data_IF_877996299903
#
_entry.id   IF_877996299903
#
_cell.length_a   1.000
_cell.length_b   1.000
_cell.length_c   1.000
_cell.angle_alpha   90.00
_cell.angle_beta   90.00
_cell.angle_gamma   90.00
#
_symmetry.space_group_name_H-M   'P 1'
#
loop_
_entity.id
_entity.type
_entity.pdbx_description
1 polymer ?
#
# COMPACT_ATOMS: atom_id res chain seq x y z
N UNK A 1 -12.30 -8.36 -51.58
CA UNK A 1 -12.83 -9.31 -49.90
C UNK A 1 -12.13 -8.14 -49.19
N UNK A 2 -12.81 -7.31 -48.57
CA UNK A 2 -11.84 -6.93 -47.17
C UNK A 2 -12.19 -7.55 -46.22
N UNK A 3 -10.69 -7.72 -45.55
CA UNK A 3 -11.04 -8.53 -44.48
C UNK A 3 -11.62 -8.36 -42.94
N UNK A 4 -12.89 -8.24 -42.91
CA UNK A 4 -13.82 -8.37 -41.35
C UNK A 4 -13.55 -9.48 -40.19
N UNK A 5 -12.95 -10.09 -40.79
CA UNK A 5 -12.62 -11.38 -39.81
C UNK A 5 -12.10 -11.28 -38.57
N UNK A 6 -11.07 -10.15 -38.29
CA UNK A 6 -10.71 -9.84 -36.58
C UNK A 6 -11.55 -9.39 -35.59
N UNK A 7 -13.28 -8.95 -35.99
CA UNK A 7 -14.06 -8.29 -35.48
C UNK A 7 -14.57 -9.27 -34.56
N UNK A 8 -15.09 -10.28 -34.74
CA UNK A 8 -15.81 -11.83 -34.09
C UNK A 8 -15.24 -13.20 -33.64
N UNK A 9 -13.41 -12.56 -33.25
CA UNK A 9 -12.86 -13.59 -32.46
C UNK A 9 -12.43 -13.26 -30.92
N UNK A 10 -13.68 -14.17 -30.10
CA UNK A 10 -13.58 -13.78 -28.45
C UNK A 10 -12.30 -13.65 -28.03
N UNK A 11 -11.78 -12.97 -27.27
CA UNK A 11 -10.44 -12.65 -26.61
C UNK A 11 -10.50 -13.00 -25.12
N UNK A 12 -9.30 -13.46 -24.56
CA UNK A 12 -9.19 -13.23 -23.15
C UNK A 12 -7.55 -12.23 -23.03
N UNK A 13 -8.36 -11.35 -22.07
CA UNK A 13 -6.83 -11.04 -21.85
C UNK A 13 -6.50 -11.32 -20.25
N UNK A 14 -5.41 -11.92 -20.41
CA UNK A 14 -4.32 -12.37 -19.47
C UNK A 14 -3.43 -11.26 -18.62
N UNK A 15 -3.63 -11.05 -17.31
CA UNK A 15 -2.38 -10.08 -17.03
C UNK A 15 -1.23 -10.57 -16.21
N UNK A 16 -0.14 -10.43 -16.91
CA UNK A 16 1.13 -10.35 -16.65
C UNK A 16 1.32 -9.07 -15.31
N UNK A 17 1.99 -10.03 -14.30
CA UNK A 17 1.86 -9.31 -12.89
C UNK A 17 3.19 -9.45 -12.14
N UNK A 18 3.11 -9.56 -10.91
CA UNK A 18 4.68 -9.37 -9.99
C UNK A 18 4.71 -10.59 -9.12
N UNK A 19 6.19 -10.57 -9.00
CA UNK A 19 6.43 -12.23 -7.78
C UNK A 19 6.11 -13.47 -8.19
N UNK A 20 5.45 -13.72 -7.16
CA UNK A 20 5.02 -15.50 -7.28
C UNK A 20 4.16 -15.67 -8.27
N UNK A 21 2.87 -15.01 -8.44
CA UNK A 21 1.70 -15.14 -9.58
C UNK A 21 2.70 -14.46 -11.18
N UNK A 22 3.97 -13.93 -11.39
CA UNK A 22 4.27 -13.76 -12.68
C UNK A 22 4.58 -15.58 -12.69
N UNK A 23 5.37 -15.89 -11.63
CA UNK A 23 6.62 -17.20 -11.90
C UNK A 23 5.67 -18.14 -12.42
N UNK A 24 4.20 -18.18 -11.89
CA UNK A 24 3.12 -19.13 -12.02
C UNK A 24 2.60 -19.00 -13.41
N UNK A 25 2.40 -17.92 -14.02
CA UNK A 25 1.65 -17.43 -15.14
C UNK A 25 2.98 -17.96 -16.53
N UNK A 26 4.28 -17.67 -15.80
CA UNK A 26 5.06 -18.89 -16.90
C UNK A 26 4.94 -20.24 -17.06
N UNK A 27 4.59 -20.82 -16.30
CA UNK A 27 4.53 -22.62 -16.05
C UNK A 27 2.36 -22.61 -17.23
N UNK A 28 1.63 -21.75 -16.89
CA UNK A 28 0.56 -22.08 -16.69
C UNK A 28 -0.07 -21.49 -18.44
N UNK A 29 0.32 -20.38 -18.83
CA UNK A 29 -0.62 -19.51 -19.60
C UNK A 29 0.08 -20.46 -20.91
N UNK A 30 1.27 -20.59 -21.23
CA UNK A 30 1.42 -21.98 -22.73
C UNK A 30 0.21 -23.00 -22.47
N UNK A 31 0.14 -23.39 -21.27
CA UNK A 31 -1.26 -24.45 -20.88
C UNK A 31 -2.92 -24.19 -21.09
N UNK A 32 -2.93 -23.15 -20.92
CA UNK A 32 -4.36 -22.18 -21.16
C UNK A 32 -4.65 -21.74 -22.26
N UNK A 33 -3.20 -21.03 -23.47
CA UNK A 33 -3.38 -20.84 -24.60
C UNK A 33 -3.64 -22.15 -25.79
N UNK A 34 -3.02 -23.24 -25.04
CA UNK A 34 -3.05 -24.40 -25.90
C UNK A 34 -4.47 -25.10 -26.01
N UNK A 35 -5.00 -25.05 -24.83
CA UNK A 35 -6.65 -25.23 -24.48
C UNK A 35 -7.58 -24.47 -25.31
N UNK A 36 -7.41 -23.39 -24.88
CA UNK A 36 -8.61 -22.21 -25.89
C UNK A 36 -8.03 -22.10 -27.39
N UNK A 37 -7.34 -22.29 -27.95
CA UNK A 37 -6.87 -22.40 -29.00
C UNK A 37 -8.09 -23.52 -30.22
N UNK A 38 -8.15 -24.68 -29.45
CA UNK A 38 -9.25 -25.71 -29.82
C UNK A 38 -10.74 -24.70 -29.92
N UNK A 39 -10.78 -24.07 -29.28
CA UNK A 39 -11.97 -23.26 -29.12
C UNK A 39 -12.00 -22.04 -30.00
N UNK A 40 -11.17 -21.89 -30.57
CA UNK A 40 -11.31 -20.63 -31.05
C UNK A 40 -11.28 -18.99 -30.49
N UNK A 41 -10.60 -19.52 -29.11
CA UNK A 41 -10.87 -18.14 -27.78
C UNK A 41 -9.18 -17.66 -28.22
N UNK A 42 -8.85 -16.76 -28.60
CA UNK A 42 -7.69 -16.20 -28.48
C UNK A 42 -7.09 -15.64 -26.75
N UNK A 43 -5.98 -15.73 -26.22
CA UNK A 43 -5.84 -15.19 -24.91
C UNK A 43 -4.50 -14.32 -25.58
N UNK A 44 -4.22 -12.85 -24.83
CA UNK A 44 -3.88 -11.51 -25.06
C UNK A 44 -3.15 -11.76 -23.87
N UNK A 45 -1.62 -11.04 -23.82
CA UNK A 45 -1.24 -10.66 -22.44
C UNK A 45 -1.00 -9.13 -22.08
N UNK A 46 -1.25 -8.00 -21.27
CA UNK A 46 -1.05 -7.15 -20.56
C UNK A 46 -0.41 -7.15 -19.67
N UNK A 47 0.42 -6.28 -19.47
CA UNK A 47 1.87 -6.23 -18.73
C UNK A 47 1.42 -4.84 -17.92
N UNK A 48 1.00 -5.53 -16.48
CA UNK A 48 0.37 -4.82 -15.78
C UNK A 48 1.32 -4.73 -13.96
N UNK A 49 2.55 -5.10 -14.29
CA UNK A 49 3.98 -5.27 -13.30
C UNK A 49 4.18 -3.73 -13.40
N UNK A 50 4.43 -3.82 -11.47
CA UNK A 50 5.85 -2.63 -11.30
C UNK A 50 6.15 -1.91 -12.35
N UNK A 51 7.18 -2.73 -12.70
CA UNK A 51 8.50 -2.41 -13.89
C UNK A 51 7.79 -1.60 -15.28
N UNK A 52 7.26 -2.72 -15.54
CA UNK A 52 6.32 -2.33 -16.53
C UNK A 52 5.02 -0.95 -16.81
N UNK A 53 4.87 -0.69 -15.62
CA UNK A 53 3.71 0.35 -15.66
C UNK A 53 4.90 1.66 -14.83
N UNK A 54 6.01 1.40 -14.18
CA UNK A 54 7.32 2.04 -14.46
C UNK A 54 7.72 2.81 -15.72
N UNK A 55 8.06 1.68 -16.73
CA UNK A 55 8.26 2.41 -17.64
C UNK A 55 7.21 2.71 -19.01
N UNK A 56 6.32 2.58 -18.86
CA UNK A 56 4.94 3.29 -19.25
C UNK A 56 4.99 4.73 -19.05
N UNK A 57 5.36 5.41 -18.14
CA UNK A 57 5.70 6.88 -17.83
C UNK A 57 6.12 7.32 -18.29
N UNK A 58 7.62 6.97 -19.17
CA UNK A 58 8.61 7.79 -19.11
C UNK A 58 9.19 7.10 -20.83
N UNK A 59 8.38 7.24 -21.51
CA UNK A 59 8.73 6.54 -22.95
C UNK A 59 9.38 7.64 -23.48
N UNK A 60 9.63 8.48 -23.16
CA UNK A 60 10.46 9.78 -24.21
C UNK A 60 11.91 9.65 -23.83
N UNK A 61 12.07 8.73 -22.69
CA UNK A 61 13.49 8.53 -22.23
C UNK A 61 14.14 6.85 -22.55
N UNK A 62 13.21 5.87 -23.19
CA UNK A 62 13.22 4.61 -23.50
C UNK A 62 13.62 4.08 -24.45
N UNK A 63 13.43 5.68 -25.76
CA UNK A 63 13.57 5.17 -27.27
C UNK A 63 13.62 3.72 -27.35
N UNK A 64 13.96 2.68 -28.32
CA UNK A 64 13.05 1.66 -28.61
C UNK A 64 12.91 0.76 -27.60
N UNK A 65 13.34 1.25 -26.27
CA UNK A 65 13.07 0.47 -25.03
C UNK A 65 11.35 0.34 -24.65
N UNK A 66 10.46 1.74 -24.97
CA UNK A 66 9.66 2.39 -24.60
C UNK A 66 8.47 1.07 -24.76
N UNK A 67 7.26 1.08 -24.27
CA UNK A 67 6.54 0.13 -24.41
C UNK A 67 5.26 0.88 -24.20
N UNK A 68 4.02 -0.01 -24.37
CA UNK A 68 2.88 0.15 -24.26
C UNK A 68 2.07 0.92 -22.72
N UNK A 69 1.03 1.55 -22.63
CA UNK A 69 0.43 1.75 -21.18
C UNK A 69 -1.05 1.00 -21.52
N UNK A 70 -0.15 -0.73 -21.34
CA UNK A 70 -1.29 -1.48 -20.75
C UNK A 70 -1.94 -0.96 -19.99
N UNK A 71 -2.13 -0.88 -18.82
CA UNK A 71 -2.80 -0.25 -17.71
C UNK A 71 -3.97 0.78 -18.28
N UNK A 72 -3.67 1.69 -19.22
CA UNK A 72 -4.43 2.66 -19.74
C UNK A 72 -5.60 1.77 -20.78
N UNK A 73 -4.71 1.12 -21.90
CA UNK A 73 -5.48 0.40 -22.61
C UNK A 73 -6.67 -0.70 -22.05
N UNK A 74 -6.20 -1.33 -20.86
CA UNK A 74 -6.97 -2.20 -19.77
C UNK A 74 -8.25 -1.24 -19.15
N UNK A 75 -8.25 -0.05 -18.88
CA UNK A 75 -8.83 0.95 -18.40
C UNK A 75 -10.45 1.24 -19.47
N UNK A 76 -9.37 1.26 -20.73
CA UNK A 76 -10.77 1.17 -21.62
C UNK A 76 -11.43 0.40 -22.10
N UNK A 77 -10.53 -1.00 -22.03
CA UNK A 77 -11.18 -1.82 -22.48
C UNK A 77 -12.42 -2.22 -21.70
N UNK A 78 -12.35 -2.33 -20.12
CA UNK A 78 -13.23 -2.38 -18.93
C UNK A 78 -14.36 -1.71 -18.86
N UNK A 79 -14.71 -0.60 -19.61
CA UNK A 79 -15.53 -0.03 -19.90
C UNK A 79 -16.73 -0.41 -21.50
N UNK A 80 -15.90 -1.66 -21.93
CA UNK A 80 -16.98 -1.57 -23.18
C UNK A 80 -17.40 -3.40 -22.96
N UNK A 81 -18.46 -3.60 -23.65
CA UNK A 81 -18.86 -4.98 -23.71
C UNK A 81 -18.54 -6.44 -23.68
N UNK A 82 -16.75 -6.12 -24.37
CA UNK A 82 -16.26 -7.21 -25.07
C UNK A 82 -15.18 -7.50 -23.97
N UNK A 83 -15.10 -6.77 -23.04
CA UNK A 83 -13.77 -7.19 -21.81
C UNK A 83 -14.23 -8.54 -21.17
N UNK A 84 -13.09 -9.20 -21.27
CA UNK A 84 -12.99 -10.65 -20.48
C UNK A 84 -11.17 -10.90 -19.90
N UNK A 85 -11.50 -9.94 -18.78
CA UNK A 85 -10.12 -9.86 -18.35
C UNK A 85 -10.11 -11.13 -17.05
N UNK A 86 -8.90 -11.82 -16.89
CA UNK A 86 -8.21 -12.46 -16.21
C UNK A 86 -6.82 -11.57 -15.23
N UNK A 87 -7.93 -11.19 -14.41
CA UNK A 87 -6.62 -10.28 -13.51
C UNK A 87 -6.17 -11.26 -12.00
N UNK A 88 -4.57 -11.22 -12.22
CA UNK A 88 -3.94 -11.94 -11.09
C UNK A 88 -3.34 -11.01 -9.97
N UNK A 89 -2.72 -10.74 -9.04
CA UNK A 89 -2.65 -10.35 -7.90
C UNK A 89 -1.26 -9.58 -8.21
N UNK A 90 -1.61 -8.57 -8.18
CA UNK A 90 0.39 -7.41 -8.44
C UNK A 90 0.43 -6.48 -6.88
N UNK A 91 1.68 -6.31 -7.14
CA UNK A 91 1.80 -5.09 -6.29
C UNK A 91 1.31 -3.62 -6.15
N UNK A 92 1.20 -3.11 -4.94
CA UNK A 92 0.48 -1.81 -4.49
C UNK A 92 1.65 -1.36 -4.29
N UNK A 93 2.66 -0.69 -5.04
CA UNK A 93 3.97 -0.54 -4.26
C UNK A 93 4.04 0.80 -3.24
N UNK A 94 4.72 0.21 -1.98
CA UNK A 94 5.17 1.10 -1.45
C UNK A 94 6.07 2.18 -1.85
N UNK A 95 6.68 3.09 -1.07
CA UNK A 95 7.84 3.70 -1.57
C UNK A 95 8.93 2.98 -1.72
N UNK A 96 9.71 2.51 -0.67
CA UNK A 96 10.43 1.23 -1.01
C UNK A 96 10.53 0.66 -1.88
N UNK A 97 9.97 -0.39 -2.15
CA UNK A 97 9.65 -0.93 -3.80
C UNK A 97 9.91 -0.64 -4.53
N UNK A 98 9.31 0.78 -4.98
CA UNK A 98 9.44 1.83 -5.71
C UNK A 98 11.05 1.78 -6.26
N UNK A 99 11.62 2.52 -5.25
CA UNK A 99 12.62 3.24 -5.08
C UNK A 99 13.69 1.84 -5.86
N UNK A 100 13.17 0.31 -5.24
CA UNK A 100 13.97 -1.03 -5.47
C UNK A 100 13.99 -1.12 -6.79
N UNK A 101 12.54 -0.69 -7.55
CA UNK A 101 12.09 -1.07 -9.03
C UNK A 101 12.72 -0.31 -9.87
N UNK A 102 13.00 1.39 -9.38
CA UNK A 102 13.43 1.99 -10.29
C UNK A 102 15.23 1.84 -10.50
N UNK A 103 15.65 1.14 -9.77
CA UNK A 103 16.91 1.00 -9.34
C UNK A 103 17.48 -0.41 -10.02
N UNK A 104 16.68 -1.27 -10.08
CA UNK A 104 16.54 -2.63 -10.80
C UNK A 104 16.78 -2.54 -12.50
N UNK A 105 16.09 -1.37 -12.71
CA UNK A 105 15.62 -0.56 -14.08
C UNK A 105 16.75 -0.05 -14.70
N UNK A 106 17.50 0.81 -13.90
CA UNK A 106 18.32 1.48 -14.21
C UNK A 106 19.89 0.87 -14.65
N UNK A 107 19.99 -0.41 -13.27
CA UNK A 107 21.05 -1.36 -13.91
C UNK A 107 21.05 -2.09 -15.14
N UNK A 108 19.90 -2.48 -15.23
CA UNK A 108 19.46 -3.23 -16.95
C UNK A 108 19.52 -2.05 -17.68
N UNK A 109 19.86 -0.62 -17.73
CA UNK A 109 19.95 0.02 -18.85
C UNK A 109 18.85 0.81 -19.21
N UNK A 110 17.79 1.02 -18.37
CA UNK A 110 16.74 1.84 -18.54
C UNK A 110 17.41 3.58 -17.95
N UNK A 111 17.04 3.94 -18.82
CA UNK A 111 17.58 5.39 -18.30
C UNK A 111 16.05 6.17 -18.10
N UNK A 112 15.80 6.06 -16.79
CA UNK A 112 14.67 6.59 -15.71
C UNK A 112 15.09 7.02 -14.85
N UNK A 113 14.51 8.63 -14.29
CA UNK A 113 14.97 9.10 -13.22
C UNK A 113 14.93 8.87 -11.83
N UNK A 114 15.42 9.12 -10.96
CA UNK A 114 15.19 8.75 -9.63
C UNK A 114 13.78 8.76 -8.88
N UNK A 115 13.29 8.62 -8.17
CA UNK A 115 12.33 9.02 -7.43
C UNK A 115 12.45 10.09 -6.38
N UNK A 116 11.92 11.22 -6.80
CA UNK A 116 12.10 12.59 -5.59
C UNK A 116 11.29 12.72 -4.69
N UNK A 117 11.90 12.62 -3.13
CA UNK A 117 11.35 12.45 -1.80
C UNK A 117 10.87 14.07 -1.85
N UNK A 118 11.58 14.93 -1.70
CA UNK A 118 11.76 16.11 -1.69
C UNK A 118 11.88 16.58 -2.81
N UNK A 119 10.58 16.81 -3.99
CA UNK A 119 10.99 17.88 -5.22
C UNK A 119 11.55 19.30 -4.99
N UNK A 120 12.52 19.77 -5.59
CA UNK A 120 12.91 21.23 -5.19
C UNK A 120 12.77 22.39 -6.25
N UNK A 121 12.20 21.17 -7.75
CA UNK A 121 12.06 22.10 -8.42
C UNK A 121 10.91 21.37 -9.82
N UNK A 122 10.20 22.26 -10.32
CA UNK A 122 8.93 21.79 -11.16
C UNK A 122 9.67 20.53 -12.00
N UNK A 123 10.43 20.34 -12.45
CA UNK A 123 10.67 18.64 -13.23
C UNK A 123 10.87 18.24 -12.26
N UNK A 124 11.23 17.79 -11.17
CA UNK A 124 11.11 16.59 -9.98
C UNK A 124 9.73 17.00 -9.41
N UNK A 125 8.81 17.54 -9.24
CA UNK A 125 7.74 17.50 -9.13
C UNK A 125 7.08 16.79 -10.23
N UNK A 126 6.78 16.86 -11.60
CA UNK A 126 6.80 15.95 -12.43
C UNK A 126 7.13 14.73 -12.61
N UNK A 127 8.81 14.48 -12.20
CA UNK A 127 8.86 12.81 -11.99
C UNK A 127 8.65 12.70 -10.84
N UNK A 128 7.94 13.25 -9.95
CA UNK A 128 7.10 12.75 -8.73
C UNK A 128 6.05 12.23 -8.97
N UNK A 129 5.06 13.35 -9.63
CA UNK A 129 4.00 13.32 -9.87
C UNK A 129 3.30 11.96 -10.98
N UNK A 130 4.74 11.28 -11.69
CA UNK A 130 4.22 10.40 -12.27
C UNK A 130 4.18 9.03 -12.41
N UNK A 131 5.77 8.70 -10.64
CA UNK A 131 5.88 7.78 -9.96
C UNK A 131 4.43 7.65 -9.26
N UNK A 132 3.70 8.77 -8.47
CA UNK A 132 2.73 8.75 -7.70
C UNK A 132 1.89 8.49 -8.22
N UNK A 133 1.70 8.11 -9.81
CA UNK A 133 0.37 7.33 -10.47
C UNK A 133 0.67 6.24 -9.82
N UNK A 134 1.72 5.61 -10.23
CA UNK A 134 2.30 4.52 -10.49
C UNK A 134 2.15 3.22 -8.93
N UNK A 135 2.55 4.08 -7.85
CA UNK A 135 2.58 3.68 -6.86
C UNK A 135 1.32 3.33 -5.90
N UNK A 136 1.32 2.46 -4.88
CA UNK A 136 0.27 2.25 -4.34
C UNK A 136 -1.05 0.79 -5.14
N UNK A 137 -2.25 1.57 -4.61
CA UNK A 137 -3.25 0.27 -5.15
C UNK A 137 -3.91 1.28 -6.77
N UNK A 138 -2.52 1.26 -7.84
CA UNK A 138 -2.78 2.16 -8.80
C UNK A 138 -3.60 1.27 -10.09
N UNK A 139 -3.69 -0.08 -9.76
CA UNK A 139 -4.50 -0.77 -10.93
C UNK A 139 -5.58 -0.83 -10.73
N UNK A 140 -6.55 -1.59 -9.26
CA UNK A 140 -7.54 -1.87 -8.98
C UNK A 140 -8.76 -0.91 -9.37
N UNK A 141 -8.02 0.58 -8.70
CA UNK A 141 -9.19 1.60 -9.41
C UNK A 141 -9.82 1.97 -11.09
N UNK A 142 -8.59 0.97 -11.71
CA UNK A 142 -9.17 1.57 -13.34
C UNK A 142 -9.30 0.18 -13.97
N UNK A 143 -9.51 -1.15 -13.01
CA UNK A 143 -9.66 -2.36 -13.61
C UNK A 143 -11.08 -2.51 -13.04
N UNK A 144 -12.22 -1.71 -11.94
CA UNK A 144 -13.07 -2.44 -11.07
C UNK A 144 -14.05 -1.19 -11.96
N UNK A 145 -14.81 -1.80 -13.07
CA UNK A 145 -15.95 -0.48 -13.38
C UNK A 145 -17.15 -1.75 -13.11
N UNK A 146 -17.39 -2.09 -11.71
CA UNK A 146 -18.37 -2.69 -11.46
C UNK A 146 -17.96 -3.10 -9.96
N UNK A 147 -19.23 -3.43 -9.50
CA UNK A 147 -19.12 -4.55 -8.52
C UNK A 147 -18.60 -5.77 -7.61
N UNK A 148 -18.50 -6.38 -6.78
CA UNK A 148 -17.92 -7.50 -6.65
C UNK A 148 -18.70 -8.96 -6.13
N UNK A 149 -18.80 -9.97 -6.48
CA UNK A 149 -19.09 -11.15 -6.52
C UNK A 149 -17.80 -11.96 -5.97
N UNK A 150 -17.64 -11.95 -4.51
CA UNK A 150 -16.74 -12.74 -4.21
C UNK A 150 -17.25 -13.75 -2.71
N UNK A 151 -16.52 -14.84 -3.01
CA UNK A 151 -17.27 -16.13 -2.23
C UNK A 151 -16.87 -17.77 -2.63
N UNK A 152 -16.37 -18.16 -1.44
CA UNK A 152 -15.46 -19.91 -1.82
C UNK A 152 -16.49 -20.85 -2.93
N UNK A 153 -16.08 -21.46 -3.58
CA UNK A 153 -16.59 -22.18 -4.76
C UNK A 153 -16.83 -23.69 -3.31
N UNK A 154 -17.66 -24.23 -4.13
CA UNK A 154 -18.27 -25.57 -3.06
C UNK A 154 -17.26 -26.44 -3.04
N UNK A 155 -16.58 -26.46 -3.87
CA UNK A 155 -15.37 -27.62 -4.53
C UNK A 155 -14.30 -27.48 -3.87
N UNK A 156 -14.14 -26.31 -3.19
CA UNK A 156 -12.83 -25.44 -2.55
C UNK A 156 -13.72 -25.59 -0.29
N UNK A 157 -14.62 -25.66 -0.16
CA UNK A 157 -15.11 -25.76 0.69
C UNK A 157 -15.34 -27.09 1.45
N UNK A 158 -15.75 -28.00 0.49
CA UNK A 158 -16.32 -29.63 0.37
C UNK A 158 -14.64 -30.42 0.83
N UNK A 159 -13.77 -29.53 -0.12
CA UNK A 159 -12.23 -29.81 0.34
C UNK A 159 -11.50 -29.84 2.02
N UNK A 160 -11.91 -28.37 2.25
CA UNK A 160 -11.43 -27.81 3.50
C UNK A 160 -11.99 -28.61 4.71
N UNK A 161 -13.42 -29.05 4.33
CA UNK A 161 -14.13 -29.86 5.37
C UNK A 161 -13.19 -31.04 5.74
N UNK A 162 -13.13 -31.81 4.48
CA UNK A 162 -12.68 -33.15 4.26
C UNK A 162 -11.06 -33.29 4.82
N UNK A 163 -10.47 -31.79 4.40
CA UNK A 163 -8.84 -31.71 4.86
C UNK A 163 -9.28 -30.31 5.86
N UNK A 164 -9.37 -30.41 6.94
CA UNK A 164 -9.24 -29.77 7.58
C UNK A 164 -8.04 -28.31 8.69
N UNK A 165 -7.88 -27.06 8.01
CA UNK A 165 -6.55 -26.49 8.16
C UNK A 165 -6.25 -26.64 10.04
N UNK A 166 -5.23 -25.94 10.23
CA UNK A 166 -5.00 -25.98 11.24
C UNK A 166 -5.75 -24.19 11.74
N UNK A 167 -6.31 -24.74 12.87
CA UNK A 167 -7.38 -23.20 13.69
C UNK A 167 -6.78 -23.46 15.20
N UNK A 168 -5.72 -22.09 15.52
CA UNK A 168 -5.44 -21.94 17.04
C UNK A 168 -6.35 -22.42 18.27
N UNK A 169 -6.57 -22.97 19.36
CA UNK A 169 -6.84 -23.28 20.21
C UNK A 169 -7.28 -21.87 21.06
N UNK A 170 -8.51 -21.25 21.24
CA UNK A 170 -8.96 -20.11 22.04
C UNK A 170 -8.67 -20.12 23.29
N UNK A 171 -8.52 -19.31 24.25
CA UNK A 171 -8.52 -19.22 25.32
C UNK A 171 -9.61 -18.16 26.10
N UNK A 172 -10.45 -18.00 27.04
CA UNK A 172 -11.07 -17.27 27.61
C UNK A 172 -10.41 -16.55 28.58
N UNK A 173 -8.96 -16.82 28.64
CA UNK A 173 -8.39 -15.67 29.50
C UNK A 173 -7.37 -14.82 28.77
N UNK A 174 -7.42 -15.13 27.40
CA UNK A 174 -6.60 -14.14 26.22
C UNK A 174 -7.10 -12.75 26.39
N UNK A 175 -5.81 -11.69 26.83
CA UNK A 175 -5.53 -11.00 26.87
C UNK A 175 -5.87 -10.17 25.17
N UNK A 176 -6.13 -10.58 24.56
CA UNK A 176 -5.79 -9.98 23.01
C UNK A 176 -7.48 -9.76 22.67
N UNK A 177 -7.52 -7.88 21.79
CA UNK A 177 -8.46 -7.54 21.91
C UNK A 177 -7.88 -6.43 20.68
N UNK A 178 -8.57 -5.62 20.22
CA UNK A 178 -8.89 -4.62 19.20
C UNK A 178 -8.65 -3.10 20.39
N UNK A 179 -7.49 -2.83 20.42
CA UNK A 179 -7.84 -1.09 20.76
C UNK A 179 -7.94 0.00 19.21
N UNK A 180 -9.01 0.90 19.78
CA UNK A 180 -9.13 2.24 18.49
C UNK A 180 -9.47 3.34 19.50
N UNK A 181 -9.53 4.39 17.81
CA UNK A 181 -10.03 5.64 18.79
C UNK A 181 -11.39 5.67 19.48
N UNK A 182 -11.75 6.52 20.50
CA UNK A 182 -12.94 6.83 20.85
C UNK A 182 -13.51 8.24 20.39
N UNK A 183 -12.73 8.95 20.16
CA UNK A 183 -13.30 10.75 19.22
C UNK A 183 -11.87 11.09 18.74
N UNK A 184 -12.14 12.06 17.13
CA UNK A 184 -11.26 12.66 16.75
C UNK A 184 -10.33 11.74 15.70
N UNK A 185 -11.47 10.79 15.67
CA UNK A 185 -10.88 9.69 13.98
C UNK A 185 -11.76 10.00 12.84
N UNK A 186 -12.09 9.24 11.66
CA UNK A 186 -12.65 9.68 10.92
C UNK A 186 -14.37 9.34 10.69
N UNK A 187 -14.31 8.37 11.47
CA UNK A 187 -15.87 8.04 12.80
C UNK A 187 -15.86 8.64 12.94
N UNK A 188 -15.63 9.58 13.98
CA UNK A 188 -16.69 10.74 14.53
C UNK A 188 -16.63 11.76 14.44
N UNK A 189 -15.54 12.24 13.06
CA UNK A 189 -16.15 13.18 12.22
C UNK A 189 -16.93 13.92 10.97
N UNK A 190 -17.00 12.40 10.50
CA UNK A 190 -18.24 12.26 9.04
C UNK A 190 -19.05 13.19 9.18
N UNK A 191 -19.05 13.43 7.70
CA UNK A 191 -20.63 13.91 7.02
C UNK A 191 -20.65 14.03 5.88
N UNK A 192 -21.77 13.23 5.32
CA UNK A 192 -22.55 12.95 4.43
C UNK A 192 -23.06 14.08 3.76
N UNK A 193 -22.86 14.19 2.02
CA UNK A 193 -23.96 14.90 1.54
C UNK A 193 -24.14 14.54 0.32
N UNK A 194 -25.61 14.14 -0.16
CA UNK A 194 -26.32 13.96 -1.68
C UNK A 194 -26.19 15.28 -2.39
N UNK A 195 -25.73 14.94 -3.73
CA UNK A 195 -25.51 16.03 -4.45
C UNK A 195 -26.54 15.78 -5.60
N UNK A 196 -27.61 17.39 -5.44
CA UNK A 196 -28.95 17.25 -6.06
C UNK A 196 -28.89 17.39 -7.83
N UNK A 197 -27.66 17.67 -8.22
CA UNK A 197 -27.36 18.04 -9.49
C UNK A 197 -25.78 17.86 -10.13
N UNK A 198 -25.88 17.59 -11.06
CA UNK A 198 -24.63 17.92 -11.84
C UNK A 198 -23.79 19.36 -11.84
N UNK A 199 -22.70 19.08 -11.25
CA UNK A 199 -21.93 20.26 -11.20
C UNK A 199 -20.14 19.76 -10.88
N UNK A 200 -19.66 20.82 -9.99
CA UNK A 200 -18.56 20.87 -9.37
C UNK A 200 -18.22 21.54 -8.28
N UNK A 201 -17.57 20.43 -7.10
CA UNK A 201 -17.16 21.31 -5.70
C UNK A 201 -15.73 21.77 -5.47
N UNK A 202 -15.30 22.55 -4.83
CA UNK A 202 -13.97 23.25 -4.44
C UNK A 202 -13.57 22.81 -3.05
N UNK A 203 -12.35 22.26 -2.57
CA UNK A 203 -11.70 21.91 -1.51
C UNK A 203 -11.29 23.23 -1.13
N UNK A 204 -11.42 23.78 0.30
CA UNK A 204 -11.10 24.94 0.53
C UNK A 204 -10.47 24.96 2.22
N UNK A 205 -9.23 25.43 2.64
CA UNK A 205 -8.78 25.46 3.64
C UNK A 205 -9.12 26.73 4.20
N UNK A 206 -9.28 27.42 5.36
CA UNK A 206 -9.87 28.22 5.55
C UNK A 206 -9.14 28.50 7.18
N UNK A 207 -7.73 29.58 7.08
CA UNK A 207 -7.08 29.33 8.82
C UNK A 207 -7.87 29.98 9.53
N UNK A 208 -7.19 30.18 10.92
CA UNK A 208 -8.29 30.50 11.87
C UNK A 208 -7.70 32.38 11.55
N UNK A 209 -6.82 33.07 11.01
CA UNK A 209 -6.53 34.10 10.49
C UNK A 209 -7.24 34.48 8.96
N UNK A 210 -8.02 34.05 9.19
CA UNK A 210 -9.19 34.30 7.87
C UNK A 210 -8.40 34.19 6.08
N UNK A 211 -7.55 33.87 6.48
CA UNK A 211 -6.24 33.01 5.24
C UNK A 211 -7.09 32.28 4.65
N UNK A 212 -7.33 31.84 3.15
CA UNK A 212 -8.22 30.88 2.93
C UNK A 212 -6.72 30.12 1.55
N UNK A 213 -6.56 29.12 1.35
CA UNK A 213 -5.93 28.13 0.73
C UNK A 213 -6.84 27.33 -0.46
N UNK A 214 -6.73 26.91 -1.64
CA UNK A 214 -7.45 26.28 -2.15
C UNK A 214 -6.73 24.87 -2.58
N UNK A 215 -7.43 23.68 -1.55
CA UNK A 215 -6.76 22.63 -1.19
C UNK A 215 -7.11 21.25 -2.66
N UNK A 216 -8.24 21.63 -3.68
CA UNK A 216 -8.81 21.05 -5.30
C UNK A 216 -9.52 21.74 -5.40
N UNK A 217 -9.75 22.56 -6.57
CA UNK A 217 -10.29 23.09 -7.15
C UNK A 217 -11.32 21.82 -8.22
N UNK A 218 -12.41 22.08 -8.87
CA UNK A 218 -13.46 21.60 -9.76
C UNK A 218 -13.55 20.27 -9.49
N UNK A 219 -13.16 19.56 -8.62
CA UNK A 219 -14.31 17.93 -8.48
C UNK A 219 -15.20 17.74 -8.90
N UNK A 220 -15.80 17.37 -10.25
CA UNK A 220 -16.99 16.60 -10.83
C UNK A 220 -17.64 15.79 -9.70
N UNK A 221 -18.63 16.58 -9.60
CA UNK A 221 -19.86 15.68 -9.36
C UNK A 221 -21.48 15.20 -9.80
N UNK A 222 -21.90 14.48 -9.62
CA UNK A 222 -22.67 14.06 -10.60
C UNK A 222 -24.32 14.33 -9.29
N UNK A 223 -25.27 14.41 -10.32
CA UNK A 223 -26.46 14.24 -9.85
C UNK A 223 -26.84 12.94 -8.67
N UNK A 224 -27.29 12.82 -7.68
CA UNK A 224 -27.40 11.49 -6.76
C UNK A 224 -25.95 10.71 -6.18
N UNK A 225 -25.09 11.53 -6.52
CA UNK A 225 -23.92 11.54 -5.78
C UNK A 225 -23.68 11.69 -4.09
N UNK A 226 -23.33 10.56 -3.66
CA UNK A 226 -22.79 10.71 -2.10
C UNK A 226 -21.10 11.41 -2.00
N UNK A 227 -21.33 12.41 -1.22
CA UNK A 227 -19.90 12.57 -1.63
C UNK A 227 -19.24 12.81 0.16
N UNK A 228 -18.35 12.35 1.03
CA UNK A 228 -18.15 12.39 2.08
C UNK A 228 -16.74 12.90 2.59
N UNK A 229 -16.87 13.93 3.80
CA UNK A 229 -15.85 14.10 4.33
C UNK A 229 -15.84 14.44 5.61
N UNK A 230 -14.49 13.86 6.03
CA UNK A 230 -14.44 13.58 7.47
C UNK A 230 -12.16 14.03 7.99
N UNK A 231 -12.16 14.02 8.85
CA UNK A 231 -11.12 14.46 9.44
C UNK A 231 -10.15 13.74 10.57
N UNK A 232 -8.95 13.09 10.47
CA UNK A 232 -8.36 12.19 11.72
C UNK A 232 -7.36 13.61 12.36
N UNK A 233 -7.76 14.12 14.17
CA UNK A 233 -6.66 14.70 14.71
C UNK A 233 -5.64 14.28 15.06
N UNK A 234 -4.44 14.76 14.46
CA UNK A 234 -3.07 14.43 14.92
C UNK A 234 -2.81 14.43 16.53
N UNK A 235 -3.53 15.34 16.99
CA UNK A 235 -3.34 15.31 18.84
C UNK A 235 -4.14 13.80 18.83
N UNK A 236 -5.04 13.68 18.73
CA UNK A 236 -5.82 12.56 19.11
C UNK A 236 -5.34 10.92 19.45
N UNK A 237 -4.88 11.17 17.60
CA UNK A 237 -4.46 10.26 17.53
C UNK A 237 -2.55 9.74 18.27
N UNK A 238 -1.89 11.18 18.10
CA UNK A 238 -0.75 10.50 19.07
C UNK A 238 -1.10 10.84 20.59
N UNK A 239 -2.03 11.30 21.35
CA UNK A 239 -2.52 10.38 22.71
C UNK A 239 -3.30 9.41 22.93
N UNK A 240 -4.04 8.59 21.97
CA UNK A 240 -4.26 7.38 21.94
C UNK A 240 -3.40 6.45 21.65
N UNK A 241 -2.14 6.62 21.02
CA UNK A 241 -0.84 5.27 20.73
C UNK A 241 -0.13 5.81 21.66
N UNK A 242 0.28 6.63 22.45
CA UNK A 242 0.84 6.91 23.72
C UNK A 242 -0.03 6.04 25.25
N UNK A 243 -0.90 5.99 25.06
CA UNK A 243 -2.44 5.67 25.95
C UNK A 243 -2.22 3.91 25.65
N UNK A 244 -2.05 3.45 24.11
CA UNK A 244 -2.12 2.08 24.13
C UNK A 244 -0.74 1.52 23.99
N UNK A 245 0.52 2.38 23.97
CA UNK A 245 1.68 2.10 24.62
C UNK A 245 2.11 1.19 26.09
N UNK A 246 1.11 2.08 27.08
CA UNK A 246 1.64 2.11 28.19
C UNK A 246 0.79 1.04 28.18
N UNK A 247 -0.72 0.86 28.10
CA UNK A 247 -1.79 -0.24 28.41
C UNK A 247 -1.22 -1.41 27.98
N UNK A 248 -0.39 -1.63 26.92
CA UNK A 248 0.29 -2.47 26.50
C UNK A 248 1.32 -3.40 27.24
N UNK A 249 2.07 -2.84 27.49
CA UNK A 249 3.19 -2.42 28.47
C UNK A 249 2.97 -2.98 30.10
N UNK A 250 1.52 -2.20 30.62
CA UNK A 250 0.95 -2.84 31.76
C UNK A 250 0.84 -4.32 31.98
N UNK A 251 -0.52 -4.26 30.90
CA UNK A 251 -1.20 -5.84 30.69
C UNK A 251 -0.25 -6.71 30.23
N UNK A 252 0.92 -6.52 30.25
CA UNK A 252 2.09 -7.35 29.32
C UNK A 252 1.81 -7.77 28.11
N UNK A 253 1.29 -7.33 27.48
CA UNK A 253 0.78 -8.03 25.87
C UNK A 253 2.10 -7.27 25.07
N UNK A 254 1.98 -8.03 23.43
CA UNK A 254 2.40 -7.53 22.46
C UNK A 254 1.53 -6.00 21.99
N UNK A 255 2.44 -4.91 21.54
CA UNK A 255 1.80 -4.03 20.81
C UNK A 255 1.89 -4.07 19.54
N UNK A 256 0.96 -4.20 18.51
CA UNK A 256 1.12 -4.20 17.18
C UNK A 256 -0.17 -2.84 16.79
N UNK A 257 0.50 -2.56 15.07
CA UNK A 257 -0.53 -1.38 14.60
C UNK A 257 -0.55 -2.21 13.44
N UNK A 258 -2.00 -2.35 12.88
CA UNK A 258 -2.84 -3.18 11.94
C UNK A 258 -3.25 -1.63 10.73
N UNK A 259 -2.49 -1.46 9.90
CA UNK A 259 -2.97 -0.49 8.40
C UNK A 259 -3.06 -1.07 7.66
N UNK A 260 -3.12 0.16 6.29
CA UNK A 260 -3.02 -0.67 4.99
C UNK A 260 -2.46 0.34 4.33
N UNK A 261 -1.37 0.69 4.36
CA UNK A 261 -0.49 1.58 3.89
C UNK A 261 -0.47 1.81 2.68
N UNK A 262 -0.45 0.83 1.39
CA UNK A 262 -0.23 0.66 0.59
C UNK A 262 -1.48 1.00 -0.34
N UNK A 263 -2.43 0.61 0.55
CA UNK A 263 -3.85 1.09 -0.61
C UNK A 263 -3.95 2.16 -0.36
N UNK A 264 -4.08 3.15 1.12
CA UNK A 264 -4.12 4.06 1.83
C UNK A 264 -3.31 4.98 1.90
N UNK A 265 -2.74 5.16 0.23
CA UNK A 265 -1.24 5.85 -0.17
C UNK A 265 -1.00 6.94 0.87
N UNK A 266 -1.60 7.54 1.42
CA UNK A 266 -1.62 9.05 2.16
C UNK A 266 -2.01 8.99 3.39
N UNK A 267 -3.04 8.61 3.94
CA UNK A 267 -3.34 8.43 5.44
C UNK A 267 -2.66 7.64 6.02
N UNK A 268 -2.69 6.39 5.94
CA UNK A 268 -1.87 5.30 5.81
C UNK A 268 -0.48 5.65 6.61
N UNK A 269 0.18 6.16 5.99
CA UNK A 269 1.88 6.63 5.59
C UNK A 269 1.81 7.23 7.10
N UNK A 270 1.22 8.81 6.97
CA UNK A 270 0.98 9.32 8.65
C UNK A 270 0.69 8.65 9.98
N UNK A 271 -0.43 8.20 9.79
CA UNK A 271 -0.76 7.28 11.13
C UNK A 271 0.17 6.24 11.39
N UNK A 272 0.73 5.57 10.57
CA UNK A 272 2.51 4.65 11.09
C UNK A 272 3.41 5.89 10.98
N UNK A 273 3.86 6.94 10.21
CA UNK A 273 5.02 7.67 11.28
C UNK A 273 4.41 8.33 12.42
N UNK A 274 3.13 8.61 12.62
CA UNK A 274 2.51 8.82 14.37
C UNK A 274 3.21 7.84 15.14
N UNK A 275 2.94 6.33 14.97
CA UNK A 275 2.90 5.50 15.73
C UNK A 275 4.32 5.20 16.12
N UNK A 276 5.52 5.48 14.84
CA UNK A 276 6.75 5.66 15.18
C UNK A 276 7.15 6.75 15.95
N UNK A 277 6.84 8.50 15.98
CA UNK A 277 7.43 8.98 16.71
C UNK A 277 6.87 8.66 18.20
N UNK A 278 5.70 7.96 18.22
CA UNK A 278 4.97 8.15 19.52
C UNK A 278 5.67 7.06 20.80
N UNK A 279 6.16 5.81 19.77
CA UNK A 279 7.03 4.87 20.13
C UNK A 279 8.43 4.91 20.48
N UNK A 280 8.80 5.62 19.51
CA UNK A 280 10.69 5.96 19.63
C UNK A 280 11.47 7.79 20.28
N UNK A 281 10.00 7.93 20.64
CA UNK A 281 9.89 9.50 20.57
C UNK A 281 11.18 9.83 22.13
N UNK A 282 11.57 9.41 22.70
CA UNK A 282 12.47 9.85 23.24
C UNK A 282 13.78 9.74 23.13
N UNK A 283 14.15 8.35 21.73
CA UNK A 283 14.86 8.38 20.81
C UNK A 283 15.49 9.21 20.30
N UNK A 284 13.91 9.96 19.45
CA UNK A 284 14.36 10.92 18.35
C UNK A 284 14.00 11.90 18.62
N UNK A 285 13.83 12.42 19.81
CA UNK A 285 14.30 14.04 20.70
C UNK A 285 15.09 13.78 20.83
N UNK A 286 15.97 12.72 21.39
CA UNK A 286 17.78 12.94 21.50
C UNK A 286 18.80 13.30 20.55
N UNK A 287 17.99 12.32 19.25
CA UNK A 287 18.88 13.11 17.84
C UNK A 287 18.20 13.54 16.87
N UNK A 288 17.55 14.24 16.98
CA UNK A 288 16.91 15.16 16.05
C UNK A 288 16.95 15.66 14.97
N UNK A 289 18.60 16.44 15.30
CA UNK A 289 18.96 17.29 14.47
C UNK A 289 19.98 16.28 14.01
N UNK A 290 20.32 14.88 14.28
CA UNK A 290 21.39 13.98 13.33
C UNK A 290 20.31 13.35 12.34
N UNK A 291 19.06 12.99 12.75
CA UNK A 291 18.01 12.34 12.12
C UNK A 291 17.78 13.39 10.77
N UNK A 292 17.36 14.79 11.20
CA UNK A 292 17.30 15.18 10.11
C UNK A 292 18.44 15.85 9.31
N UNK A 293 19.20 15.86 9.35
CA UNK A 293 20.62 15.82 8.45
C UNK A 293 20.50 14.51 7.90
N UNK A 294 20.19 13.58 7.99
CA UNK A 294 20.08 12.34 8.05
C UNK A 294 18.68 11.88 6.36
N UNK A 295 17.54 12.95 6.97
CA UNK A 295 16.43 13.32 6.13
C UNK A 295 15.93 11.63 6.49
N UNK A 296 15.64 11.48 8.09
CA UNK A 296 14.47 10.30 7.93
C UNK A 296 13.17 10.68 8.27
N UNK A 297 12.34 9.81 7.72
CA UNK A 297 11.52 10.07 7.64
C UNK A 297 10.11 9.10 8.14
N UNK A 298 10.09 8.95 9.33
CA UNK A 298 9.05 8.24 10.29
C UNK A 298 7.93 7.94 9.48
N UNK A 299 7.66 8.05 8.38
CA UNK A 299 6.30 7.66 7.66
C UNK A 299 6.56 6.50 7.02
N UNK A 300 8.01 6.33 6.60
CA UNK A 300 8.70 4.90 6.22
C UNK A 300 9.07 3.65 7.26
N UNK A 301 8.77 4.24 7.95
CA UNK A 301 9.00 3.13 9.38
C UNK A 301 10.21 3.42 10.20
N UNK A 302 10.59 2.57 11.02
CA UNK A 302 12.45 2.94 12.18
C UNK A 302 13.04 2.07 10.76
N UNK A 303 12.37 1.05 9.69
CA UNK A 303 13.64 0.61 8.64
C UNK A 303 14.10 1.74 7.85
N UNK A 304 13.39 2.95 8.22
CA UNK A 304 14.28 3.93 6.90
C UNK A 304 15.15 4.42 7.71
N UNK A 305 15.41 4.93 9.26
CA UNK A 305 16.28 5.18 10.02
C UNK A 305 17.66 4.04 9.78
N UNK A 306 17.52 3.18 10.36
CA UNK A 306 18.28 1.79 9.33
C UNK A 306 19.05 1.75 8.38
N UNK A 307 18.06 2.18 7.56
CA UNK A 307 19.01 2.82 5.89
C UNK A 307 19.82 3.40 5.73
N UNK A 308 19.40 4.66 6.76
CA UNK A 308 20.11 5.80 6.80
C UNK A 308 21.57 6.00 7.83
N UNK A 309 21.70 5.15 8.59
CA UNK A 309 22.49 4.82 10.08
C UNK A 309 23.96 5.05 8.77
N UNK A 310 24.41 3.66 7.98
CA UNK A 310 25.39 3.41 7.18
C UNK A 310 25.94 5.17 6.67
N UNK A 311 25.41 6.28 6.33
CA UNK A 311 25.58 7.56 5.79
C UNK A 311 25.98 8.21 7.23
N UNK A 312 25.99 8.17 8.41
CA UNK A 312 26.09 9.18 9.46
C UNK A 312 27.38 9.11 9.88
N UNK A 313 27.84 9.60 11.25
CA UNK A 313 28.96 8.86 11.57
C UNK A 313 28.94 7.75 12.80
N UNK A 314 29.65 7.34 12.43
CA UNK A 314 30.07 5.83 13.56
C UNK A 314 29.87 6.30 15.21
N UNK A 315 30.25 7.32 15.76
CA UNK A 315 29.86 7.40 16.70
C UNK A 315 28.07 7.89 17.03
N UNK A 316 27.81 8.46 16.50
CA UNK A 316 26.36 8.72 16.04
C UNK A 316 25.46 7.59 15.89
N UNK A 317 26.19 6.65 14.52
CA UNK A 317 25.12 5.66 14.75
C UNK A 317 25.23 4.59 16.22
N UNK A 318 26.53 4.50 16.86
CA UNK A 318 26.22 3.75 17.86
C UNK A 318 25.63 4.00 19.04
N UNK A 319 25.60 4.75 19.21
CA UNK A 319 24.88 6.28 19.90
C UNK A 319 23.09 6.18 19.68
N UNK A 320 22.58 6.07 19.03
CA UNK A 320 21.05 5.90 18.77
C UNK A 320 21.18 4.43 18.84
N UNK A 321 21.83 3.39 17.96
CA UNK A 321 21.19 1.92 17.89
C UNK A 321 21.17 1.59 19.64
N UNK A 322 22.31 2.17 20.43
CA UNK A 322 22.18 2.00 21.91
C UNK A 322 21.17 2.64 22.67
N UNK A 323 20.68 3.74 22.58
CA UNK A 323 19.14 4.51 22.63
C UNK A 323 17.70 3.34 22.29
N UNK A 324 18.13 3.11 21.07
CA UNK A 324 16.92 2.01 20.63
C UNK A 324 16.80 0.91 21.47
N UNK A 325 18.14 0.27 22.21
CA UNK A 325 17.86 -1.28 22.42
C UNK A 325 17.45 -1.15 24.00
N UNK A 326 17.88 0.06 24.21
CA UNK A 326 17.59 0.66 25.76
C UNK A 326 16.28 1.29 25.46
N UNK A 327 15.57 1.47 25.06
CA UNK A 327 14.09 1.67 25.02
C UNK A 327 13.05 0.49 24.56
N UNK A 328 13.75 0.01 24.22
CA UNK A 328 13.08 -1.67 23.66
C UNK A 328 13.16 -2.34 25.31
N UNK A 329 13.18 -1.92 26.53
CA UNK A 329 13.29 -2.56 27.52
C UNK A 329 12.44 -1.45 28.86
N UNK A 330 12.13 -0.20 28.20
CA UNK A 330 11.24 0.40 28.84
C UNK A 330 9.98 0.40 28.12
N UNK A 331 9.73 -0.44 26.55
CA UNK A 331 8.46 -0.02 26.19
C UNK A 331 8.36 -1.55 26.22
N UNK A 332 6.87 -1.81 25.14
CA UNK A 332 5.92 -2.88 25.51
C UNK A 332 6.97 -3.68 24.02
N UNK A 333 6.84 -4.94 24.48
CA UNK A 333 7.36 -6.16 23.42
C UNK A 333 6.60 -5.98 22.56
N UNK A 334 7.26 -5.53 21.09
CA UNK A 334 6.42 -5.50 19.53
C UNK A 334 6.36 -6.50 18.70
N UNK A 335 5.24 -6.70 18.10
CA UNK A 335 5.03 -7.83 16.89
C UNK A 335 5.80 -7.97 16.40
N UNK A 336 6.53 -8.98 15.83
CA UNK A 336 7.50 -8.90 15.02
C UNK A 336 7.11 -9.29 13.36
N UNK A 337 7.76 -9.03 12.18
CA UNK A 337 7.17 -9.37 10.93
C UNK A 337 8.30 -10.92 10.97
N UNK A 338 10.02 -10.64 11.40
CA UNK A 338 10.93 -11.32 11.55
C UNK A 338 11.84 -11.48 12.46
N UNK A 339 11.07 -12.27 13.76
CA UNK A 339 11.91 -12.42 14.53
C UNK A 339 13.40 -12.85 14.73
N UNK A 340 14.06 -13.23 13.87
CA UNK A 340 15.27 -13.62 13.94
C UNK A 340 16.32 -12.41 13.09
N UNK A 341 15.68 -11.88 12.63
CA UNK A 341 16.20 -10.41 12.04
C UNK A 341 15.89 -9.82 12.96
N UNK A 342 15.01 -9.20 13.84
CA UNK A 342 14.59 -8.06 14.72
C UNK A 342 13.84 -6.92 13.88
N UNK A 343 13.37 -7.87 12.85
CA UNK A 343 12.43 -7.02 11.99
C UNK A 343 9.93 -6.87 12.76
N UNK A 344 10.52 -5.57 13.26
CA UNK A 344 9.74 -5.67 14.20
C UNK A 344 8.19 -5.34 12.86
N UNK A 345 6.75 -5.00 13.98
CA UNK A 345 5.71 -4.22 13.28
C UNK A 345 6.05 -2.25 12.87
N UNK A 346 6.54 -2.45 13.07
CA UNK A 346 7.18 -0.65 12.73
C UNK A 346 8.47 -0.48 12.12
N UNK A 347 8.94 -1.22 11.67
CA UNK A 347 9.83 -1.49 10.30
C UNK A 347 9.54 -0.71 9.10
N UNK A 348 8.48 -1.07 8.65
CA UNK A 348 8.12 -1.18 7.23
C UNK A 348 6.43 -1.06 6.85
N UNK A 349 5.58 0.24 7.07
CA UNK A 349 4.60 0.33 6.82
C UNK A 349 3.64 -0.56 6.20
N UNK A 350 4.53 -1.35 4.91
CA UNK A 350 3.70 -2.07 4.37
C UNK A 350 3.89 -3.71 4.54
N UNK A 351 5.02 -4.49 5.78
CA UNK A 351 4.95 -5.54 6.16
C UNK A 351 3.49 -5.93 7.01
N UNK A 352 2.56 -5.47 7.62
CA UNK A 352 1.54 -5.80 8.39
C UNK A 352 0.22 -5.40 7.83
N UNK A 353 -0.19 -5.55 6.92
CA UNK A 353 -1.17 -5.20 6.57
C UNK A 353 -3.03 -5.46 6.69
N UNK A 354 -3.56 -4.67 7.15
CA UNK A 354 -4.96 -4.85 7.85
C UNK A 354 -5.94 -6.39 7.96
N UNK A 355 -6.10 -6.25 6.51
CA UNK A 355 -7.28 -7.36 6.48
C UNK A 355 -6.19 -8.76 5.63
N UNK A 356 -5.26 -8.90 5.96
CA UNK A 356 -4.48 -10.06 6.12
C UNK A 356 -4.14 -10.77 7.41
N UNK A 357 -3.10 -9.80 8.11
CA UNK A 357 -2.41 -9.71 8.97
C UNK A 357 -3.81 -9.83 10.54
N UNK A 358 -4.77 -9.18 10.51
CA UNK A 358 -6.05 -9.39 11.57
C UNK A 358 -6.60 -11.14 11.56
N UNK A 359 -6.75 -11.37 10.43
CA UNK A 359 -7.61 -12.80 10.06
C UNK A 359 -6.38 -13.97 10.41
N UNK A 360 -4.66 -13.52 10.29
CA UNK A 360 -3.88 -14.52 10.69
C UNK A 360 -3.67 -14.30 11.72
N UNK A 361 -3.52 -13.37 12.75
CA UNK A 361 -3.67 -13.38 14.27
C UNK A 361 -4.86 -14.32 15.11
N UNK A 362 -6.21 -13.68 14.04
CA UNK A 362 -7.33 -14.33 15.08
C UNK A 362 -7.47 -15.88 14.92
N UNK A 363 -6.96 -16.47 13.76
CA UNK A 363 -6.94 -17.85 13.22
C UNK A 363 -6.05 -18.51 14.29
N UNK A 364 -4.68 -17.86 14.57
CA UNK A 364 -3.41 -18.54 15.34
C UNK A 364 -3.77 -18.20 16.91
N UNK A 365 -5.05 -18.00 17.08
CA UNK A 365 -5.27 -17.92 18.84
C UNK A 365 -5.06 -16.69 19.39
N UNK A 366 -5.73 -15.71 18.25
CA UNK A 366 -5.26 -14.37 18.84
C UNK A 366 -3.94 -14.07 19.35
N UNK A 367 -2.78 -14.42 18.06
CA UNK A 367 -1.59 -14.12 18.58
C UNK A 367 -0.93 -13.19 17.74
N UNK A 368 0.49 -13.00 17.70
CA UNK A 368 1.47 -13.07 17.30
C UNK A 368 2.60 -12.90 17.29
N UNK A 369 4.00 -13.36 16.73
CA UNK A 369 5.28 -13.55 17.51
C UNK A 369 5.74 -12.26 17.74
N UNK A 370 6.68 -13.17 18.94
CA UNK A 370 7.45 -11.98 19.77
C UNK A 370 9.24 -11.73 19.60
N UNK A 371 9.84 -11.54 19.91
CA UNK A 371 10.99 -11.20 19.67
C UNK A 371 12.15 -12.45 19.77
#
# INVERSE_FOLDING_TARGET
>A
MSDTSRSDQLTIIYTLTDEAPLLATQSLLPIIEAFTATAGVAVETRDISLSGRILAQFPERLGDRAISDDLAELGELAKTPQANIIKLPNISASVPQLKAAIKELQAQGCDIPDYPEEPKSEAEADIKGRYDRVKGSAVNPVLREGNSDRRAPKSVKDYARKHPHRMGKWSADSKSHVAHMDHGDFYGSEQSAEIPNDGSVNIRFIGTDGRSSMLKTGVKVSAGELIDATCMSKKALAAFIRAQIEDAREKGVLFSLHLKATMMKVSDPIMFGVAVTEFYGPVLEKHAQALDAAGFDPNNGIGDLYARLPSMPEAEQASIIADIDALYAERPRMAMVNSDKGITNLHVPSDIIVDASMPAMIRDSGRMWNA
#
